data_IF_687765279386
#
_entry.id   IF_687765279386
#
_cell.length_a   1.000
_cell.length_b   1.000
_cell.length_c   1.000
_cell.angle_alpha   90.00
_cell.angle_beta   90.00
_cell.angle_gamma   90.00
#
_symmetry.space_group_name_H-M   'P 1'
#
loop_
_entity.id
_entity.type
_entity.pdbx_description
1 polymer ?
#
# COMPACT_ATOMS: atom_id res chain seq x y z
N UNK A 1 -9.16 -2.68 -21.99
CA UNK A 1 -9.11 -3.19 -20.92
C UNK A 1 -8.91 -2.44 -19.62
N UNK A 2 -10.17 -3.01 -19.20
CA UNK A 2 -10.34 -1.26 -17.62
C UNK A 2 -9.45 -1.73 -16.85
N UNK A 3 -8.72 -0.61 -16.43
CA UNK A 3 -7.39 -0.43 -15.70
C UNK A 3 -7.19 -1.55 -14.66
N UNK A 4 -6.40 -1.76 -13.68
CA UNK A 4 -6.11 -2.30 -12.29
C UNK A 4 -7.03 -1.09 -11.31
N UNK A 5 -6.75 -0.18 -11.76
CA UNK A 5 -7.13 0.91 -10.21
C UNK A 5 -8.80 1.00 -10.09
N UNK A 6 -8.91 0.86 -11.15
CA UNK A 6 -10.71 0.76 -11.56
C UNK A 6 -11.09 -0.20 -11.05
N UNK A 7 -10.93 -1.63 -11.17
CA UNK A 7 -10.96 -2.54 -10.54
C UNK A 7 -10.79 -2.75 -9.00
N UNK A 8 -9.46 -1.94 -8.64
CA UNK A 8 -9.39 -2.08 -7.06
C UNK A 8 -10.25 -1.12 -6.76
N UNK A 9 -10.48 0.30 -6.81
CA UNK A 9 -11.72 1.01 -6.56
C UNK A 9 -13.23 0.17 -6.07
N UNK A 10 -13.35 -0.58 -7.54
CA UNK A 10 -14.70 -1.16 -7.48
C UNK A 10 -15.09 -2.41 -6.32
N UNK A 11 -13.34 -2.71 -6.01
CA UNK A 11 -14.02 -4.41 -4.79
C UNK A 11 -13.64 -5.04 -5.50
N UNK A 12 -13.13 -5.26 -6.96
CA UNK A 12 -12.85 -6.36 -7.88
C UNK A 12 -11.86 -6.73 -7.61
N UNK A 13 -11.33 -7.26 -6.01
CA UNK A 13 -9.66 -7.14 -5.82
C UNK A 13 -9.00 -8.37 -6.72
N UNK A 14 -9.52 -9.48 -6.79
CA UNK A 14 -9.25 -10.58 -7.87
C UNK A 14 -8.34 -10.09 -8.87
N UNK A 15 -9.81 -9.67 -9.65
CA UNK A 15 -9.41 -9.29 -11.13
C UNK A 15 -8.31 -7.73 -11.48
N UNK A 16 -8.24 -6.97 -10.05
CA UNK A 16 -7.52 -5.64 -9.96
C UNK A 16 -5.73 -6.25 -9.88
N UNK A 17 -5.96 -7.39 -9.13
CA UNK A 17 -4.58 -8.35 -9.04
C UNK A 17 -3.97 -9.05 -10.28
N UNK A 18 -4.75 -9.70 -11.68
CA UNK A 18 -4.43 -10.16 -12.43
C UNK A 18 -4.01 -9.16 -13.23
N UNK A 19 -4.70 -7.90 -13.11
CA UNK A 19 -4.42 -6.35 -14.09
C UNK A 19 -3.12 -5.91 -13.82
N UNK A 20 -2.97 -5.32 -12.23
CA UNK A 20 -1.74 -5.16 -12.18
C UNK A 20 -0.44 -5.78 -12.01
N UNK A 21 -0.82 -7.29 -11.99
CA UNK A 21 0.39 -8.32 -12.21
C UNK A 21 0.51 -8.08 -13.73
N UNK A 22 -0.29 -7.93 -15.12
CA UNK A 22 -0.10 -8.03 -16.02
C UNK A 22 0.32 -6.50 -16.86
N UNK A 23 -0.27 -5.68 -16.37
CA UNK A 23 0.38 -4.25 -16.06
C UNK A 23 1.80 -4.44 -15.65
N UNK A 24 2.25 -5.01 -14.64
CA UNK A 24 3.54 -5.04 -14.55
C UNK A 24 4.66 -5.76 -14.99
N UNK A 25 4.00 -7.41 -15.56
CA UNK A 25 5.06 -8.47 -16.49
C UNK A 25 4.97 -7.60 -18.22
N UNK A 26 4.03 -6.65 -18.22
CA UNK A 26 4.64 -5.88 -19.62
C UNK A 26 5.65 -5.41 -20.01
N UNK A 27 6.42 -5.08 -20.93
CA UNK A 27 7.22 -4.10 -20.84
C UNK A 27 6.97 -2.65 -20.94
N UNK A 28 6.01 -2.29 -20.42
CA UNK A 28 4.88 -1.27 -20.15
C UNK A 28 6.19 0.35 -19.81
N UNK A 29 6.86 0.95 -21.12
CA UNK A 29 7.11 2.09 -20.46
C UNK A 29 6.86 3.08 -19.33
N UNK A 30 5.25 3.00 -19.34
CA UNK A 30 5.11 3.50 -18.11
C UNK A 30 4.26 3.22 -17.04
N UNK A 31 5.05 1.99 -16.61
CA UNK A 31 4.04 1.44 -15.15
C UNK A 31 4.50 2.79 -13.96
N UNK A 32 3.47 2.97 -13.35
CA UNK A 32 3.67 3.83 -12.15
C UNK A 32 3.89 3.04 -11.10
N UNK A 33 4.42 3.87 -10.07
CA UNK A 33 5.10 2.91 -8.32
C UNK A 33 3.53 2.96 -8.34
N UNK A 34 2.36 3.02 -8.12
CA UNK A 34 1.13 3.10 -7.68
C UNK A 34 0.90 1.10 -8.26
N UNK A 35 1.40 1.33 -9.61
CA UNK A 35 0.53 -0.61 -9.35
C UNK A 35 1.48 -1.37 -9.06
N UNK A 36 2.74 -1.38 -8.26
CA UNK A 36 3.48 -2.30 -7.73
C UNK A 36 3.02 -2.00 -5.53
N UNK A 37 2.83 -0.74 -5.44
CA UNK A 37 2.39 -0.37 -3.92
C UNK A 37 0.86 -1.18 -3.91
N UNK A 38 -0.38 -1.18 -4.77
CA UNK A 38 -1.44 -1.14 -4.52
C UNK A 38 -1.27 -3.30 -4.83
N UNK A 39 -0.41 -3.55 -6.06
CA UNK A 39 -0.52 -5.49 -5.98
C UNK A 39 0.42 -5.95 -4.54
N UNK A 40 1.35 -4.84 -4.12
CA UNK A 40 2.02 -5.35 -2.83
C UNK A 40 0.83 -5.35 -1.44
N UNK A 41 0.21 -4.24 -1.67
CA UNK A 41 -1.08 -4.24 -0.74
C UNK A 41 -1.88 -5.14 -0.63
N UNK A 42 -3.02 -5.56 -1.79
CA UNK A 42 -3.77 -6.36 -2.10
C UNK A 42 -3.09 -7.89 -1.89
N UNK A 43 -2.00 -8.30 -1.91
CA UNK A 43 -1.57 -9.58 -1.43
C UNK A 43 -1.19 -9.49 -0.20
N UNK A 44 -0.50 -8.38 0.74
CA UNK A 44 -0.20 -8.08 1.96
C UNK A 44 -1.84 -8.77 2.74
N UNK A 45 -2.75 -7.61 2.52
CA UNK A 45 -4.23 -7.82 2.68
C UNK A 45 -4.69 -8.97 2.90
N UNK A 46 -4.40 -10.14 1.71
CA UNK A 46 -4.88 -11.40 1.17
C UNK A 46 -3.94 -12.38 2.11
N UNK A 47 -3.12 -11.91 2.87
CA UNK A 47 -2.61 -13.19 3.67
C UNK A 47 -2.66 -12.40 5.14
N UNK A 48 -2.84 -11.12 5.41
CA UNK A 48 -2.66 -11.19 6.54
C UNK A 48 -3.71 -10.42 6.94
N UNK A 49 -4.96 -10.03 6.66
CA UNK A 49 -6.01 -9.66 6.97
C UNK A 49 -7.65 -10.44 6.81
N UNK A 50 -7.29 -12.04 7.54
CA UNK A 50 -8.53 -12.67 7.39
C UNK A 50 -9.57 -11.89 7.43
N UNK A 51 -10.17 -11.46 8.36
CA UNK A 51 -11.17 -11.10 9.23
C UNK A 51 -11.93 -9.47 9.16
N UNK A 52 -10.96 -8.51 8.04
CA UNK A 52 -11.36 -7.46 7.90
C UNK A 52 -11.03 -7.25 6.58
N UNK A 53 -10.28 -7.87 6.00
CA UNK A 53 -10.46 -8.30 4.68
C UNK A 53 -11.04 -9.04 3.58
N UNK A 54 -10.51 -10.50 4.21
CA UNK A 54 -10.52 -11.63 3.24
C UNK A 54 -12.52 -11.71 3.37
N UNK A 55 -12.55 -12.29 4.61
CA UNK A 55 -14.22 -12.56 4.56
C UNK A 55 -15.10 -11.29 3.89
N UNK A 56 -15.44 -10.56 4.24
CA UNK A 56 -16.20 -9.62 3.66
C UNK A 56 -16.07 -9.36 2.53
N UNK A 57 -14.79 -10.23 1.44
CA UNK A 57 -14.92 -9.62 0.49
C UNK A 57 -14.45 -11.05 -0.55
N UNK A 58 -15.00 -11.84 0.51
CA UNK A 58 -15.56 -13.46 0.03
C UNK A 58 -13.80 -14.15 -1.00
N UNK A 59 -12.70 -13.62 -0.48
CA UNK A 59 -11.30 -14.26 -0.86
C UNK A 59 -11.34 -15.69 -0.45
N UNK A 60 -10.85 -16.09 -1.43
CA UNK A 60 -10.39 -17.83 -0.92
C UNK A 60 -9.32 -18.09 -0.44
N UNK A 61 -9.00 -18.60 0.71
CA UNK A 61 -7.86 -19.28 1.39
C UNK A 61 -6.61 -19.36 0.54
N UNK A 62 -6.86 -19.87 -0.97
CA UNK A 62 -5.77 -20.14 -1.75
C UNK A 62 -5.09 -18.53 -1.90
N UNK A 63 -5.23 -17.71 -2.03
CA UNK A 63 -5.30 -16.19 -2.10
C UNK A 63 -3.95 -15.68 -1.02
N UNK A 64 -4.45 -16.20 0.39
CA UNK A 64 -3.72 -15.94 1.81
C UNK A 64 -2.58 -16.73 1.40
N UNK A 65 -2.11 -17.64 0.50
CA UNK A 65 -1.00 -18.30 0.37
C UNK A 65 -0.02 -17.73 -0.53
N UNK A 66 -1.08 -17.58 -1.67
CA UNK A 66 -0.35 -16.80 -2.88
C UNK A 66 0.11 -15.18 -2.51
N UNK A 67 -0.70 -14.47 -1.48
CA UNK A 67 -0.24 -13.16 -1.01
C UNK A 67 0.95 -13.05 0.15
N UNK A 68 1.04 -14.09 0.48
CA UNK A 68 2.35 -14.11 1.90
C UNK A 68 3.57 -14.35 0.94
N UNK A 69 3.75 -15.25 0.14
CA UNK A 69 4.86 -15.58 -0.92
C UNK A 69 5.03 -14.19 -1.65
N UNK A 70 3.98 -13.53 -1.98
CA UNK A 70 4.29 -12.54 -3.13
C UNK A 70 4.53 -10.84 -2.63
N UNK A 71 3.66 -10.69 -1.23
CA UNK A 71 3.99 -9.27 -1.44
C UNK A 71 5.05 -8.44 -1.53
N UNK A 72 6.05 -9.28 -0.71
CA UNK A 72 7.38 -8.73 -0.69
C UNK A 72 8.10 -8.61 -1.95
N UNK A 73 8.16 -9.99 -3.09
CA UNK A 73 8.70 -9.93 -4.06
C UNK A 73 8.28 -8.63 -4.93
N UNK A 74 6.61 -8.15 -4.42
CA UNK A 74 6.55 -6.85 -5.80
C UNK A 74 6.93 -6.05 -4.89
N UNK A 75 6.81 -5.77 -3.82
CA UNK A 75 7.77 -4.69 -3.64
C UNK A 75 8.97 -4.05 -3.77
N UNK A 76 10.02 -5.39 -4.19
CA UNK A 76 11.24 -5.55 -4.55
C UNK A 76 11.63 -4.93 -5.90
N UNK A 77 10.21 -5.71 -6.83
CA UNK A 77 10.29 -5.04 -7.71
C UNK A 77 9.87 -3.87 -8.46
N UNK A 78 8.95 -3.66 -7.50
CA UNK A 78 8.99 -1.81 -7.41
C UNK A 78 9.99 -1.42 -7.62
N UNK A 79 10.92 -1.45 -5.95
CA UNK A 79 12.08 -0.44 -5.43
C UNK A 79 13.13 -0.85 -6.63
N UNK A 80 13.48 -2.02 -7.20
CA UNK A 80 14.45 -2.11 -8.27
C UNK A 80 13.90 -0.84 -9.33
N UNK A 81 12.65 -0.65 -9.91
CA UNK A 81 12.60 0.21 -11.14
C UNK A 81 12.09 1.68 -10.25
N UNK A 82 12.38 2.19 -8.84
CA UNK A 82 12.01 3.18 -8.72
C UNK A 82 12.49 3.69 -7.13
N UNK A 83 13.62 3.27 -6.83
CA UNK A 83 14.89 2.68 -5.77
C UNK A 83 14.51 3.86 -4.68
N UNK A 84 13.87 5.19 -5.58
CA UNK A 84 13.77 6.94 -4.74
C UNK A 84 12.68 6.85 -4.35
N UNK A 85 11.38 6.17 -4.31
CA UNK A 85 9.87 5.94 -3.95
C UNK A 85 9.25 5.90 -2.08
N UNK A 86 9.89 6.84 -1.47
CA UNK A 86 9.47 7.05 -0.50
C UNK A 86 8.35 5.76 0.15
N UNK A 87 7.07 5.74 -0.65
CA UNK A 87 5.74 4.82 -0.55
C UNK A 87 6.11 3.65 0.13
N UNK A 88 6.82 3.04 -1.45
CA UNK A 88 7.83 1.81 -1.39
C UNK A 88 8.63 1.12 -0.45
N UNK A 89 9.44 2.37 0.06
CA UNK A 89 9.98 2.08 1.18
C UNK A 89 9.36 1.90 2.75
N UNK A 90 8.47 2.43 2.73
CA UNK A 90 7.41 3.13 3.53
C UNK A 90 6.72 1.69 4.12
N UNK A 91 5.90 1.15 2.91
CA UNK A 91 5.38 -0.07 3.01
C UNK A 91 5.67 -1.16 3.34
N UNK A 92 7.15 -1.58 3.01
CA UNK A 92 8.28 -2.34 3.07
C UNK A 92 8.63 -2.67 4.85
N UNK A 93 9.02 -1.07 5.03
CA UNK A 93 8.95 -1.53 6.53
C UNK A 93 7.81 -1.63 7.34
N UNK A 94 6.62 -0.81 7.00
CA UNK A 94 5.56 -1.26 7.74
C UNK A 94 4.85 -2.11 8.00
N UNK A 95 4.68 -3.15 6.69
CA UNK A 95 4.55 -4.50 6.67
C UNK A 95 5.26 -5.31 7.46
N UNK A 96 6.78 -5.26 7.63
CA UNK A 96 7.34 -5.83 8.63
C UNK A 96 7.24 -5.56 9.85
N UNK A 97 6.52 -4.58 10.52
CA UNK A 97 6.07 -3.67 11.25
C UNK A 97 4.98 -5.04 12.17
N UNK A 98 4.41 -4.88 11.07
CA UNK A 98 2.62 -5.05 11.35
C UNK A 98 3.28 -6.83 11.60
N UNK A 99 3.42 -7.64 10.60
CA UNK A 99 3.54 -9.33 10.86
C UNK A 99 4.15 -9.42 11.90
N UNK A 100 5.44 -8.73 11.82
CA UNK A 100 6.63 -9.51 12.91
C UNK A 100 6.38 -8.81 13.97
N UNK A 101 6.12 -7.62 14.33
CA UNK A 101 6.27 -6.67 14.91
C UNK A 101 7.66 -6.34 15.46
N UNK A 102 8.25 -5.86 14.59
CA UNK A 102 9.74 -5.50 14.25
C UNK A 102 9.88 -4.13 14.94
N UNK A 103 10.85 -3.16 14.87
CA UNK A 103 10.77 -1.84 15.32
C UNK A 103 10.71 -1.10 14.38
N UNK A 104 9.69 -0.63 14.14
CA UNK A 104 9.34 0.83 13.12
C UNK A 104 9.05 1.77 13.46
N UNK A 105 9.53 2.99 14.40
CA UNK A 105 9.69 3.79 14.75
C UNK A 105 9.21 4.98 14.40
N UNK A 106 8.41 6.04 15.10
CA UNK A 106 8.40 7.86 14.69
C UNK A 106 9.41 8.09 13.67
N UNK A 107 10.95 7.93 14.69
CA UNK A 107 11.78 8.49 14.37
C UNK A 107 12.40 7.91 12.99
N UNK A 108 12.35 6.42 12.68
CA UNK A 108 12.55 5.98 11.31
C UNK A 108 11.68 6.41 10.43
N UNK A 109 10.75 6.61 10.77
CA UNK A 109 9.45 7.22 9.34
C UNK A 109 9.95 8.67 8.97
N UNK A 110 10.13 9.29 10.00
CA UNK A 110 11.02 10.82 10.05
C UNK A 110 12.06 10.27 9.30
N UNK A 111 12.73 9.46 9.22
CA UNK A 111 14.13 9.32 8.93
C UNK A 111 13.94 9.37 6.87
N UNK A 112 12.89 7.93 6.96
CA UNK A 112 12.94 7.68 5.85
C UNK A 112 12.16 9.09 4.41
N UNK A 113 11.40 10.43 5.19
CA UNK A 113 11.23 11.38 5.14
C UNK A 113 12.46 12.47 4.33
N UNK A 114 13.57 12.41 5.14
CA UNK A 114 14.04 13.26 5.31
C UNK A 114 15.40 12.76 3.91
N UNK A 115 15.30 11.39 3.95
CA UNK A 115 16.28 10.52 3.08
C UNK A 115 15.91 10.60 1.54
N UNK A 116 14.16 10.50 1.09
CA UNK A 116 13.57 10.48 0.09
C UNK A 116 12.81 11.88 -0.46
N UNK A 117 11.78 12.02 0.58
CA UNK A 117 11.46 12.92 0.70
C UNK A 117 9.71 13.09 0.36
N UNK A 118 8.95 14.10 1.02
CA UNK A 118 7.62 13.70 0.61
C UNK A 118 6.63 14.59 -0.27
N UNK A 119 7.54 14.76 -1.94
CA UNK A 119 7.30 15.53 -2.83
C UNK A 119 6.06 14.73 -3.96
N UNK A 120 6.35 13.10 -3.71
CA UNK A 120 5.25 12.65 -4.50
C UNK A 120 4.17 11.73 -3.73
N UNK A 121 4.37 11.67 -2.18
CA UNK A 121 3.40 10.72 -1.47
C UNK A 121 3.54 11.30 -0.06
N UNK A 122 2.11 11.39 0.39
CA UNK A 122 1.99 11.61 1.78
C UNK A 122 1.53 10.60 2.68
N UNK A 123 1.63 9.79 2.42
CA UNK A 123 1.42 8.29 2.63
C UNK A 123 1.93 7.68 4.10
N UNK A 124 3.14 8.29 4.55
CA UNK A 124 4.01 8.48 5.39
C UNK A 124 3.28 9.11 6.58
N UNK A 125 2.68 9.54 6.37
CA UNK A 125 1.75 10.72 7.70
C UNK A 125 1.34 9.96 8.10
N UNK A 126 0.20 9.05 7.49
CA UNK A 126 -0.69 8.24 8.50
C UNK A 126 -0.16 7.81 9.47
N UNK A 127 0.90 7.01 9.67
CA UNK A 127 1.53 6.59 10.50
C UNK A 127 2.07 7.44 11.69
N UNK A 128 2.72 8.80 11.11
CA UNK A 128 2.96 9.61 11.77
C UNK A 128 2.23 10.14 12.90
N UNK A 129 0.79 10.52 12.38
CA UNK A 129 -0.08 10.98 13.16
C UNK A 129 -0.40 10.26 14.62
N UNK A 130 -0.57 8.75 14.32
CA UNK A 130 -0.69 8.09 15.66
C UNK A 130 0.41 8.21 16.72
N UNK A 131 1.62 8.92 16.32
CA UNK A 131 2.12 9.83 17.58
C UNK A 131 2.02 11.22 17.91
N UNK A 132 1.39 11.96 16.82
CA UNK A 132 1.48 13.83 17.36
C UNK A 132 0.27 13.76 16.22
N UNK A 133 -0.92 13.77 17.09
CA UNK A 133 -1.95 14.00 16.20
C UNK A 133 -2.10 15.58 16.12
N UNK A 134 -1.67 16.50 16.63
CA UNK A 134 -1.63 18.12 16.33
C UNK A 134 -0.21 18.63 15.13
N UNK A 135 0.40 18.04 15.30
CA UNK A 135 1.98 18.21 14.57
C UNK A 135 1.36 17.86 12.93
N UNK A 136 0.65 16.69 13.11
CA UNK A 136 0.24 15.94 11.62
C UNK A 136 -1.11 16.21 10.98
N UNK A 137 -1.77 16.75 11.83
CA UNK A 137 -3.31 17.12 11.56
C UNK A 137 -3.57 17.81 9.89
N UNK A 138 -2.45 18.39 8.92
CA UNK A 138 -2.76 18.87 8.16
C UNK A 138 -2.42 18.03 7.35
N UNK A 139 -1.24 17.34 6.73
CA UNK A 139 -0.64 15.97 6.31
C UNK A 139 -2.05 15.27 6.61
N UNK A 140 -2.50 14.70 7.32
CA UNK A 140 -3.68 13.69 7.48
C UNK A 140 -4.76 14.07 6.95
N UNK A 141 -5.36 15.36 7.14
CA UNK A 141 -6.39 15.53 6.12
C UNK A 141 -6.76 15.85 4.94
N UNK A 142 -4.93 16.23 4.76
CA UNK A 142 -4.63 16.24 3.21
C UNK A 142 -4.80 14.48 2.07
N UNK A 143 -4.45 13.46 3.16
CA UNK A 143 -4.43 12.60 2.88
C UNK A 143 -5.71 11.86 2.82
N UNK A 144 -6.61 12.03 3.81
CA UNK A 144 -7.64 11.55 3.56
C UNK A 144 -8.73 12.20 2.46
N UNK A 145 -8.53 13.48 2.29
CA UNK A 145 -8.85 13.77 1.02
C UNK A 145 -8.61 12.88 -0.15
N UNK A 146 -7.26 12.21 -0.02
CA UNK A 146 -6.98 11.49 -1.38
C UNK A 146 -7.69 9.94 -1.22
N UNK A 147 -7.57 9.75 -0.09
CA UNK A 147 -8.06 8.11 0.27
C UNK A 147 -9.64 8.10 -0.42
N UNK A 148 -10.83 10.02 -0.02
CA UNK A 148 -12.21 9.44 -0.36
C UNK A 148 -11.47 9.78 -1.85
N UNK A 149 -10.98 10.46 -2.41
CA UNK A 149 -11.15 10.07 -4.02
C UNK A 149 -10.79 8.91 -4.36
N UNK A 150 -9.91 8.16 -4.16
CA UNK A 150 -9.55 6.99 -4.93
C UNK A 150 -9.72 5.94 -3.92
N UNK A 151 -10.78 5.12 -3.35
CA UNK A 151 -11.10 4.45 -2.63
C UNK A 151 -10.05 3.18 -2.93
N UNK A 152 -9.25 2.80 -3.32
CA UNK A 152 -8.54 1.74 -3.31
C UNK A 152 -8.77 0.80 -2.24
N UNK A 153 -8.13 -1.13 -1.92
CA UNK A 153 -8.12 -0.92 -0.68
C UNK A 153 -6.73 -0.42 0.09
N UNK A 154 -5.76 -0.13 -0.39
CA UNK A 154 -4.92 0.23 0.47
C UNK A 154 -5.23 1.80 1.25
N UNK A 155 -6.06 2.60 0.32
CA UNK A 155 -6.37 4.09 0.73
C UNK A 155 -7.56 3.82 1.99
N UNK A 156 -8.46 2.54 1.72
CA UNK A 156 -9.22 2.43 2.64
C UNK A 156 -8.61 1.91 4.19
N UNK A 157 -7.82 1.51 4.05
CA UNK A 157 -7.05 1.23 5.13
C UNK A 157 -6.64 2.16 5.92
N UNK A 158 -5.63 2.61 5.08
CA UNK A 158 -5.10 4.15 5.80
C UNK A 158 -5.82 4.64 6.55
N UNK A 159 -7.76 5.47 5.53
CA UNK A 159 -8.97 5.44 6.15
C UNK A 159 -8.82 5.40 7.14
N UNK A 160 -9.28 3.91 7.64
CA UNK A 160 -9.61 3.44 8.56
C UNK A 160 -8.71 3.29 9.88
N UNK A 161 -7.52 3.87 10.17
CA UNK A 161 -6.54 4.03 10.67
C UNK A 161 -6.59 5.44 11.51
N UNK A 162 -6.80 6.05 10.07
CA UNK A 162 -6.72 7.84 10.85
C UNK A 162 -8.11 9.06 10.39
N UNK A 163 -9.07 8.37 10.32
CA UNK A 163 -10.66 8.89 10.15
C UNK A 163 -11.39 8.74 11.55
#
# INVERSE_FOLDING_TARGET
MESALLKDIEGKYIEAVQSYEHEIAGDFSYILPDSYINLAFLYWSFAFELFEFNIPNNINDEYSIIGGNRYKIILDLGLIKFPNNIELHFWKKYFQHIIYGEEFSKNDCESLLREYGDNKTIVPYFFLYLFDKEKYKGKRNELLDRCNKYPTAKNIYIKSIID
#
